data_IF_990606830752
#
_entry.id   IF_990606830752
#
_cell.length_a   1.000
_cell.length_b   1.000
_cell.length_c   1.000
_cell.angle_alpha   90.00
_cell.angle_beta   90.00
_cell.angle_gamma   90.00
#
_symmetry.space_group_name_H-M   'P 1'
#
loop_
_entity.id
_entity.type
_entity.pdbx_description
1 polymer ?
#
# COMPACT_ATOMS: atom_id res chain seq x y z
N UNK A 1 0.47 -22.42 -32.55
CA UNK A 1 1.49 -21.45 -32.05
C UNK A 1 0.43 -19.83 -31.38
N UNK A 2 -0.37 -20.35 -30.30
CA UNK A 2 -0.60 -19.27 -29.52
C UNK A 2 -0.35 -18.17 -28.44
N UNK A 3 -0.12 -17.07 -28.94
CA UNK A 3 0.60 -16.22 -28.26
C UNK A 3 0.03 -15.71 -27.38
N UNK A 4 -1.04 -16.28 -26.66
CA UNK A 4 -1.48 -16.03 -25.43
C UNK A 4 -0.57 -14.69 -24.45
N UNK A 5 -1.73 -13.69 -24.31
CA UNK A 5 -1.57 -12.70 -23.35
C UNK A 5 -0.67 -13.06 -21.92
N UNK A 6 0.47 -12.46 -22.07
CA UNK A 6 0.95 -12.35 -20.37
C UNK A 6 0.34 -11.80 -19.97
N UNK A 7 -0.73 -11.86 -19.36
CA UNK A 7 -1.79 -11.65 -18.02
C UNK A 7 -0.44 -10.30 -17.22
N UNK A 8 -0.26 -9.80 -17.10
CA UNK A 8 0.96 -8.64 -15.96
C UNK A 8 0.71 -9.79 -14.07
N UNK A 9 1.45 -10.31 -14.00
CA UNK A 9 1.34 -11.42 -12.96
C UNK A 9 1.39 -10.58 -11.77
N UNK A 10 0.51 -10.24 -11.31
CA UNK A 10 -0.21 -10.13 -10.00
C UNK A 10 1.25 -10.04 -9.09
N UNK A 11 1.80 -9.09 -8.81
CA UNK A 11 2.80 -8.49 -7.73
C UNK A 11 2.16 -9.49 -5.98
N UNK A 12 1.98 -10.81 -5.71
CA UNK A 12 1.49 -11.44 -5.26
C UNK A 12 2.05 -10.75 -3.60
N UNK A 13 1.56 -10.84 -2.19
CA UNK A 13 2.36 -10.38 -0.88
C UNK A 13 3.70 -11.02 -1.14
N UNK A 14 4.17 -12.38 -1.28
CA UNK A 14 4.73 -13.11 -1.62
C UNK A 14 6.33 -12.24 -2.05
N UNK A 15 5.95 -11.60 -3.17
CA UNK A 15 7.16 -10.85 -3.86
C UNK A 15 7.51 -9.79 -3.24
N UNK A 16 6.60 -8.59 -2.25
CA UNK A 16 7.00 -7.53 -1.74
C UNK A 16 7.58 -8.11 -0.84
N UNK A 17 7.02 -9.04 -0.23
CA UNK A 17 7.74 -9.59 1.35
C UNK A 17 9.22 -9.90 1.28
N UNK A 18 9.22 -10.48 -0.15
CA UNK A 18 11.08 -10.84 -0.05
C UNK A 18 11.69 -9.57 -1.06
N UNK A 19 10.79 -8.19 -1.35
CA UNK A 19 11.73 -7.35 -1.64
C UNK A 19 11.87 -6.40 -0.24
N UNK A 20 10.86 -6.46 0.52
CA UNK A 20 11.04 -6.01 1.81
C UNK A 20 12.24 -6.31 2.41
N UNK A 21 12.08 -7.82 2.62
CA UNK A 21 13.47 -8.35 3.67
C UNK A 21 14.61 -8.10 2.55
N UNK A 22 14.77 -7.44 1.21
CA UNK A 22 15.99 -7.12 0.94
C UNK A 22 16.51 -5.74 1.13
N UNK A 23 15.46 -5.17 2.10
CA UNK A 23 15.32 -3.75 2.26
C UNK A 23 15.66 -3.40 3.59
N UNK A 24 16.06 -4.96 4.56
CA UNK A 24 16.07 -5.34 5.62
C UNK A 24 15.02 -4.21 6.95
N UNK A 25 13.60 -4.81 6.07
CA UNK A 25 12.45 -4.90 7.00
C UNK A 25 12.40 -6.43 7.26
N UNK A 26 12.74 -7.21 8.80
CA UNK A 26 12.45 -8.17 9.02
C UNK A 26 11.71 -8.38 9.83
N UNK A 27 11.49 -7.13 11.05
CA UNK A 27 10.81 -7.47 12.01
C UNK A 27 9.04 -7.54 11.72
N UNK A 28 8.29 -8.90 12.43
CA UNK A 28 7.29 -8.56 12.12
C UNK A 28 6.34 -7.77 13.39
N UNK A 29 5.39 -6.99 12.71
CA UNK A 29 4.54 -6.56 13.55
C UNK A 29 3.14 -6.58 13.46
N UNK A 30 2.20 -6.51 14.70
CA UNK A 30 0.98 -6.41 14.51
C UNK A 30 1.00 -4.92 15.04
N UNK A 31 -0.54 -4.62 14.59
CA UNK A 31 -1.36 -3.67 14.87
C UNK A 31 -2.52 -3.98 16.46
N UNK A 32 -2.25 -3.36 17.05
CA UNK A 32 -2.92 -3.09 18.48
C UNK A 32 -3.58 -1.60 18.81
N UNK A 33 -4.55 -1.69 19.39
CA UNK A 33 -5.56 -0.41 19.35
C UNK A 33 -4.78 0.97 19.46
N UNK A 34 -3.77 1.07 19.93
CA UNK A 34 -2.95 2.32 20.78
C UNK A 34 -1.60 2.24 20.14
N UNK A 35 -1.25 1.39 19.61
CA UNK A 35 0.69 1.08 19.15
C UNK A 35 1.01 -0.23 18.34
N UNK A 36 2.00 -0.54 18.37
CA UNK A 36 2.57 -1.69 17.79
C UNK A 36 2.90 -2.76 18.62
N UNK A 37 2.72 -3.58 18.36
CA UNK A 37 3.84 -4.79 18.90
C UNK A 37 4.39 -5.83 18.10
N UNK A 38 5.84 -5.79 18.24
CA UNK A 38 7.21 -6.29 17.63
C UNK A 38 6.99 -8.05 18.37
N UNK A 39 6.81 -8.93 18.17
CA UNK A 39 7.10 -10.42 18.19
C UNK A 39 8.69 -10.40 18.41
N UNK A 40 9.73 -10.30 17.81
CA UNK A 40 11.00 -10.41 17.79
C UNK A 40 11.68 -9.68 18.84
N UNK A 41 11.10 -8.86 18.63
CA UNK A 41 11.57 -7.82 19.99
C UNK A 41 10.73 -8.28 21.30
N UNK A 42 9.60 -8.94 21.42
CA UNK A 42 8.84 -8.68 22.42
C UNK A 42 8.43 -7.68 23.12
N UNK A 43 8.29 -6.40 22.38
CA UNK A 43 7.83 -5.46 23.11
C UNK A 43 7.33 -4.14 21.74
N UNK A 44 6.71 -3.44 22.92
CA UNK A 44 5.21 -2.76 22.44
C UNK A 44 6.44 -1.01 21.81
N UNK A 45 5.74 -0.37 20.47
CA UNK A 45 6.28 0.52 19.83
C UNK A 45 5.13 1.76 20.21
N UNK A 46 5.41 2.61 20.26
CA UNK A 46 4.26 3.70 20.07
C UNK A 46 4.35 4.51 19.18
N UNK A 47 3.08 5.25 18.68
CA UNK A 47 3.09 5.47 17.71
C UNK A 47 3.91 6.95 17.04
N UNK A 48 4.82 7.59 17.95
CA UNK A 48 5.67 8.49 17.79
C UNK A 48 7.42 7.94 17.62
N UNK A 49 7.59 6.77 17.79
CA UNK A 49 8.79 5.39 17.67
C UNK A 49 8.07 5.11 16.40
N UNK A 50 7.26 5.24 15.28
CA UNK A 50 7.95 4.83 14.37
C UNK A 50 7.08 5.29 12.92
N UNK A 51 7.28 5.24 11.76
CA UNK A 51 6.92 5.54 10.54
C UNK A 51 6.94 4.42 9.25
N UNK A 52 5.66 5.20 8.77
CA UNK A 52 5.71 4.03 7.69
C UNK A 52 5.77 4.45 6.40
N UNK A 53 6.97 3.71 5.76
CA UNK A 53 7.52 4.00 4.80
C UNK A 53 6.94 3.97 3.32
N UNK A 54 6.73 2.68 3.11
CA UNK A 54 5.96 2.29 1.94
C UNK A 54 4.71 1.61 2.43
N UNK A 55 3.26 1.79 1.67
CA UNK A 55 2.31 0.96 1.80
C UNK A 55 2.08 0.23 0.01
N UNK A 56 1.19 -1.11 0.68
CA UNK A 56 1.10 -2.28 -0.61
C UNK A 56 -0.88 -2.41 -0.03
N UNK A 57 -1.53 -2.01 -1.29
CA UNK A 57 -2.70 -2.76 -1.09
C UNK A 57 -2.66 -3.90 -1.62
N UNK A 58 -3.58 -4.58 -1.55
CA UNK A 58 -3.70 -6.07 -2.04
C UNK A 58 -5.16 -6.15 -2.05
N UNK A 59 -6.04 -5.95 -3.48
CA UNK A 59 -7.22 -6.92 -3.22
C UNK A 59 -7.51 -8.13 -4.30
N UNK A 60 -8.48 -8.67 -4.18
CA UNK A 60 -8.84 -9.95 -5.00
C UNK A 60 -9.74 -9.15 -5.65
N UNK A 61 -9.98 -8.76 -6.74
CA UNK A 61 -11.35 -8.28 -8.06
C UNK A 61 -12.73 -8.82 -7.73
N UNK A 62 -12.28 -10.48 -7.37
CA UNK A 62 -13.43 -11.44 -6.27
C UNK A 62 -13.76 -11.50 -5.43
N UNK A 63 -13.36 -10.75 -4.11
CA UNK A 63 -13.80 -10.61 -2.91
C UNK A 63 -12.78 -9.26 -3.11
N UNK A 64 -14.33 -8.41 -2.17
CA UNK A 64 -13.90 -7.03 -1.95
C UNK A 64 -13.61 -7.59 -0.15
N UNK A 65 -14.25 -8.58 0.31
CA UNK A 65 -13.72 -8.58 1.89
C UNK A 65 -12.22 -9.54 1.98
N UNK A 66 -11.55 -10.03 1.03
CA UNK A 66 -9.76 -10.35 0.89
C UNK A 66 -9.40 -9.12 0.52
N UNK A 67 -9.68 -7.90 0.98
CA UNK A 67 -8.51 -6.60 0.98
C UNK A 67 -7.62 -7.00 2.20
N UNK A 68 -5.88 -6.70 1.48
CA UNK A 68 -5.01 -6.79 2.59
C UNK A 68 -4.14 -5.62 2.23
N UNK A 69 -3.97 -4.91 3.34
CA UNK A 69 -2.75 -4.12 2.95
C UNK A 69 -1.55 -4.65 3.69
N UNK A 70 -0.18 -4.23 3.40
CA UNK A 70 1.49 -3.98 3.98
C UNK A 70 2.25 -2.81 4.08
N UNK A 71 2.25 -2.63 5.42
CA UNK A 71 2.97 -1.70 5.11
C UNK A 71 4.76 -1.92 5.90
N UNK A 72 4.93 -1.07 5.20
CA UNK A 72 6.59 -1.04 5.33
C UNK A 72 7.03 -0.48 6.62
N UNK A 73 7.66 -0.30 8.06
CA UNK A 73 7.90 0.51 8.55
C UNK A 73 9.42 0.91 9.39
N UNK A 74 9.61 1.86 9.26
CA UNK A 74 11.15 2.10 10.08
C UNK A 74 10.69 2.50 11.90
N UNK A 75 11.68 1.85 12.17
CA UNK A 75 11.53 2.23 13.69
C UNK A 75 12.59 3.64 14.24
N UNK A 76 12.44 4.23 15.02
CA UNK A 76 13.19 5.26 15.32
C UNK A 76 14.39 4.91 16.10
N UNK A 77 14.64 3.34 16.45
CA UNK A 77 15.74 3.02 17.05
C UNK A 77 16.57 2.32 15.47
N UNK A 78 16.18 2.77 14.62
CA UNK A 78 16.97 2.00 13.11
C UNK A 78 16.41 1.09 12.59
N UNK A 79 15.91 0.01 13.59
CA UNK A 79 15.04 -1.25 13.34
C UNK A 79 13.88 -1.47 12.18
N UNK A 80 13.42 -2.00 11.40
CA UNK A 80 12.78 -2.21 10.24
C UNK A 80 12.37 -3.46 10.40
N UNK A 81 10.17 -3.05 9.84
CA UNK A 81 9.57 -4.01 9.75
C UNK A 81 8.45 -3.94 8.85
N UNK A 82 7.64 -4.98 8.85
CA UNK A 82 6.24 -4.90 8.08
C UNK A 82 5.15 -5.64 8.97
N UNK A 83 3.76 -4.78 8.57
CA UNK A 83 2.68 -5.06 9.17
C UNK A 83 1.72 -6.24 7.99
N UNK A 84 1.18 -6.62 7.79
CA UNK A 84 0.29 -7.02 7.13
C UNK A 84 -1.00 -6.97 8.07
N UNK A 85 -2.35 -6.63 7.19
CA UNK A 85 -3.44 -5.79 8.09
C UNK A 85 -4.39 -6.15 6.88
N UNK A 86 -5.36 -6.73 7.74
CA UNK A 86 -6.83 -7.18 6.59
C UNK A 86 -7.61 -5.79 7.11
N UNK A 87 -8.05 -5.19 5.29
CA UNK A 87 -8.73 -4.42 5.29
C UNK A 87 -10.55 -3.82 6.28
N UNK A 88 -10.38 -4.36 7.23
CA UNK A 88 -11.99 -4.74 7.60
C UNK A 88 -12.45 -3.30 8.65
N UNK A 89 -12.13 -2.29 8.39
CA UNK A 89 -12.31 -1.03 8.98
C UNK A 89 -12.74 -0.70 9.88
N UNK A 90 -14.19 -1.80 10.41
CA UNK A 90 -14.96 -1.34 11.04
C UNK A 90 -15.18 -2.12 12.97
N UNK A 91 -14.18 -3.66 12.99
CA UNK A 91 -14.40 -4.13 14.01
C UNK A 91 -13.34 -3.64 15.33
N UNK A 92 -12.27 -2.99 15.40
CA UNK A 92 -11.37 -2.59 16.26
C UNK A 92 -11.29 -1.15 16.81
N UNK A 93 -11.46 -1.19 18.47
CA UNK A 93 -11.41 0.03 18.78
C UNK A 93 -9.83 0.91 18.75
N UNK A 94 -9.33 1.03 17.58
CA UNK A 94 -8.35 1.61 17.09
C UNK A 94 -8.30 3.21 17.79
N UNK A 95 -7.30 3.69 18.43
CA UNK A 95 -7.06 5.03 18.79
C UNK A 95 -6.56 5.84 17.69
N UNK A 96 -7.16 7.65 17.66
CA UNK A 96 -6.98 8.70 16.82
C UNK A 96 -5.69 8.85 16.45
N UNK A 97 -4.82 8.35 17.25
CA UNK A 97 -2.96 8.64 16.52
C UNK A 97 -2.99 7.45 15.70
N UNK A 98 -3.42 6.16 15.96
CA UNK A 98 -2.81 5.44 15.09
C UNK A 98 -3.59 5.26 13.67
N UNK A 99 -5.01 5.97 13.60
CA UNK A 99 -5.93 5.69 12.55
C UNK A 99 -5.06 7.29 11.62
N UNK A 100 -4.66 8.18 12.60
CA UNK A 100 -4.14 9.20 11.55
C UNK A 100 -2.75 8.74 11.14
N UNK A 101 -1.84 8.16 11.55
CA UNK A 101 -0.36 7.76 11.12
C UNK A 101 -0.56 6.44 9.75
N UNK A 102 -2.04 5.69 9.50
CA UNK A 102 -2.27 4.74 8.22
C UNK A 102 -2.94 5.30 7.57
N UNK A 103 -3.87 6.04 7.83
CA UNK A 103 -4.83 6.95 6.80
C UNK A 103 -4.19 8.29 6.22
N UNK A 104 -2.93 8.71 7.14
CA UNK A 104 -2.22 9.69 5.91
C UNK A 104 -1.18 9.65 5.44
N UNK A 105 -0.77 8.12 5.34
CA UNK A 105 -0.13 7.36 4.35
C UNK A 105 -0.56 6.74 3.19
N UNK A 106 -2.30 6.59 3.46
CA UNK A 106 -3.01 5.59 2.12
C UNK A 106 -3.55 7.29 1.14
N UNK A 107 -3.87 8.73 1.73
CA UNK A 107 -4.10 9.79 1.36
C UNK A 107 -3.24 9.94 0.33
N UNK A 108 -1.64 10.09 1.13
CA UNK A 108 -0.18 10.44 0.32
C UNK A 108 -0.40 10.20 -1.06
N UNK A 109 -0.63 8.45 -0.73
CA UNK A 109 -0.17 7.88 -2.06
C UNK A 109 -1.38 7.83 -3.05
N UNK A 110 -2.53 7.78 -2.60
CA UNK A 110 -3.64 7.87 -3.45
C UNK A 110 -3.20 9.26 -4.41
N UNK A 111 -2.54 10.12 -3.83
CA UNK A 111 -2.41 11.30 -4.52
C UNK A 111 -1.45 11.10 -5.86
N UNK A 112 -0.66 10.40 -5.12
CA UNK A 112 0.83 9.89 -6.50
C UNK A 112 0.40 9.39 -7.88
N UNK A 113 -0.56 8.56 -7.52
CA UNK A 113 -1.14 7.16 -8.70
C UNK A 113 -2.10 8.30 -9.25
N UNK A 114 -2.60 8.75 -9.24
CA UNK A 114 -3.34 10.22 -10.50
C UNK A 114 -2.43 10.68 -11.57
N UNK A 115 -1.02 10.86 -10.86
CA UNK A 115 -0.07 11.62 -11.64
C UNK A 115 0.69 10.96 -13.09
N UNK A 116 0.30 9.49 -12.97
CA UNK A 116 0.85 8.88 -14.00
C UNK A 116 -0.01 8.13 -15.06
N UNK A 117 -1.29 8.90 -15.17
CA UNK A 117 -2.27 8.58 -16.01
C UNK A 117 -2.17 9.47 -16.97
N UNK A 118 -1.34 10.70 -17.18
CA UNK A 118 -1.11 11.68 -18.32
C UNK A 118 -0.47 11.40 -19.25
N UNK A 119 0.06 9.98 -19.15
CA UNK A 119 1.05 9.63 -20.53
C UNK A 119 0.64 9.12 -22.00
N UNK A 120 -0.61 8.72 -21.86
CA UNK A 120 -1.67 9.31 -23.21
C UNK A 120 -1.98 10.09 -23.73
N UNK A 121 -1.20 10.42 -24.91
CA UNK A 121 -1.19 12.16 -25.60
C UNK A 121 -2.76 11.87 -25.80
N UNK A 122 -3.85 13.13 -25.97
CA UNK A 122 -5.21 13.24 -26.38
C UNK A 122 -5.18 12.78 -27.44
N UNK A 123 -6.05 11.55 -28.14
CA UNK A 123 -6.69 12.03 -29.25
C UNK A 123 -6.75 13.20 -29.95
N UNK A 124 -5.91 13.18 -31.60
CA UNK A 124 -6.40 14.19 -31.92
C UNK A 124 -8.01 13.92 -32.69
N UNK A 125 -8.55 15.03 -31.89
CA UNK A 125 -9.89 15.51 -32.30
C UNK A 125 -9.34 17.04 -32.61
N UNK A 126 -9.45 17.07 -34.11
CA UNK A 126 -9.15 17.99 -34.83
C UNK A 126 -10.45 18.48 -35.65
N UNK A 127 -11.54 19.87 -35.10
CA UNK A 127 -12.39 19.97 -35.13
C UNK A 127 -12.89 19.87 -36.73
N UNK A 128 -14.40 19.53 -36.95
CA UNK A 128 -14.84 20.60 -38.22
C UNK A 128 -15.06 21.59 -37.77
N UNK A 129 -14.59 21.94 -39.70
CA UNK A 129 -14.79 22.96 -40.56
C UNK A 129 -14.18 23.63 -41.59
N UNK A 130 -14.85 23.39 -42.42
CA UNK A 130 -14.34 24.03 -43.78
C UNK A 130 -15.35 23.90 -44.93
N UNK A 131 -16.39 24.07 -44.78
CA UNK A 131 -17.20 23.93 -46.40
C UNK A 131 -15.95 24.24 -47.28
N UNK A 132 -16.27 23.77 -49.04
CA UNK A 132 -16.71 24.30 -50.00
C UNK A 132 -17.41 23.49 -51.03
N UNK A 133 -17.95 24.08 -51.93
CA UNK A 133 -18.92 23.53 -52.90
C UNK A 133 -18.69 22.99 -53.86
#
# INVERSE_FOLDING_TARGET
MATGYTAHKDWGIGYVLNKLEKKEYTLKLRREATCLYCFELNNWILPEDFMVDEYYHFGEAADPDAERILYAISLSNGLRGFLIDSCNAYTDNISLQMVLKFRLNDLRNSAGDYSNMNNEEPTKAINSDNQNF
#
